data_IF_026154892259
#
_entry.id   IF_026154892259
#
_cell.length_a   1.000
_cell.length_b   1.000
_cell.length_c   1.000
_cell.angle_alpha   90.00
_cell.angle_beta   90.00
_cell.angle_gamma   90.00
#
_symmetry.space_group_name_H-M   'P 1'
#
loop_
_entity.id
_entity.type
_entity.pdbx_description
1 polymer ?
#
# COMPACT_ATOMS: atom_id res chain seq x y z
N UNK A 1 -21.75 -16.84 30.27
CA UNK A 1 -21.26 -15.55 29.95
C UNK A 1 -20.30 -15.37 28.99
N UNK A 2 -20.34 -15.31 28.11
CA UNK A 2 -19.59 -15.00 26.09
C UNK A 2 -18.30 -15.16 26.47
N UNK A 3 -17.35 -15.34 26.97
CA UNK A 3 -15.57 -15.11 26.75
C UNK A 3 -15.62 -14.55 25.26
N UNK A 4 -15.04 -14.10 24.95
CA UNK A 4 -15.13 -13.75 23.36
C UNK A 4 -13.47 -14.07 22.92
N UNK A 5 -13.10 -15.38 23.60
CA UNK A 5 -11.62 -15.69 23.70
C UNK A 5 -10.54 -15.24 22.05
N UNK A 6 -10.21 -14.13 22.11
CA UNK A 6 -9.20 -13.73 21.06
C UNK A 6 -8.15 -14.67 21.00
N UNK A 7 -8.04 -15.09 19.47
CA UNK A 7 -7.36 -16.15 19.72
C UNK A 7 -5.91 -16.19 18.52
N UNK A 8 -4.79 -17.00 18.85
CA UNK A 8 -3.52 -15.97 17.70
C UNK A 8 -4.12 -17.01 16.60
N UNK A 9 -3.64 -15.57 15.04
CA UNK A 9 -3.76 -16.04 14.19
C UNK A 9 -3.66 -16.91 13.15
N UNK A 10 -2.40 -17.54 13.62
CA UNK A 10 -2.51 -19.06 12.86
C UNK A 10 -2.32 -20.19 14.17
N UNK A 11 -3.46 -20.54 14.72
CA UNK A 11 -3.54 -21.36 15.78
C UNK A 11 -2.29 -22.87 15.60
N UNK A 12 -2.41 -23.48 14.67
CA UNK A 12 -2.20 -24.70 14.54
C UNK A 12 -0.41 -24.43 14.49
N UNK A 13 0.14 -23.64 13.75
CA UNK A 13 1.47 -23.19 13.78
C UNK A 13 2.15 -22.29 14.97
N UNK A 14 1.67 -21.32 15.35
CA UNK A 14 1.73 -21.61 17.08
C UNK A 14 1.85 -22.53 17.62
N UNK A 15 1.16 -23.02 17.85
CA UNK A 15 0.86 -24.05 19.09
C UNK A 15 1.91 -25.42 18.68
N UNK A 16 2.45 -25.76 17.59
CA UNK A 16 3.89 -26.24 16.86
C UNK A 16 5.03 -25.71 17.21
N UNK A 17 5.02 -24.29 17.17
CA UNK A 17 5.88 -23.45 17.46
C UNK A 17 6.21 -23.53 19.13
N UNK A 18 5.40 -23.07 20.01
CA UNK A 18 5.40 -22.75 21.69
C UNK A 18 5.27 -24.69 21.70
N UNK A 19 4.86 -25.75 21.56
CA UNK A 19 5.76 -26.98 21.83
C UNK A 19 6.83 -27.26 21.56
N UNK A 20 7.43 -27.00 20.48
CA UNK A 20 9.07 -26.96 20.58
C UNK A 20 9.86 -26.03 21.11
N UNK A 21 9.14 -25.07 21.38
CA UNK A 21 10.30 -24.03 21.84
C UNK A 21 9.75 -23.26 22.93
N UNK A 22 8.91 -23.77 23.90
CA UNK A 22 8.49 -23.33 25.14
C UNK A 22 8.83 -24.86 26.28
N UNK A 23 8.38 -24.54 27.91
CA UNK A 23 8.08 -25.23 28.66
C UNK A 23 6.89 -25.28 28.95
N UNK A 24 5.96 -25.22 28.20
CA UNK A 24 4.64 -24.93 28.85
C UNK A 24 3.71 -25.77 28.61
N UNK A 25 2.83 -26.21 29.27
CA UNK A 25 1.86 -27.41 29.49
C UNK A 25 0.52 -27.02 28.06
N UNK A 26 0.60 -28.74 27.70
CA UNK A 26 -0.33 -29.01 26.78
C UNK A 26 -1.43 -28.16 26.97
N UNK A 27 -2.23 -28.05 28.42
CA UNK A 27 -3.29 -27.49 28.62
C UNK A 27 -3.32 -25.83 28.44
N UNK A 28 -1.90 -24.96 28.86
CA UNK A 28 -1.93 -23.89 28.59
C UNK A 28 -2.02 -23.31 27.00
N UNK A 29 -1.06 -24.22 26.09
CA UNK A 29 -1.23 -23.96 24.52
C UNK A 29 -2.42 -24.24 24.00
N UNK A 30 -3.30 -25.11 24.59
CA UNK A 30 -4.59 -25.78 24.19
C UNK A 30 -5.31 -24.28 24.31
N UNK A 31 -5.49 -24.02 25.54
CA UNK A 31 -6.13 -22.88 25.95
C UNK A 31 -6.46 -21.51 24.88
N UNK A 32 -4.64 -20.98 24.56
CA UNK A 32 -4.07 -19.99 24.20
C UNK A 32 -4.76 -20.44 22.44
N UNK A 33 -4.47 -21.39 22.08
CA UNK A 33 -4.46 -21.87 20.78
C UNK A 33 -5.72 -22.25 20.36
N UNK A 34 -6.95 -22.06 21.58
CA UNK A 34 -8.27 -22.35 21.18
C UNK A 34 -8.38 -23.63 20.75
N UNK A 35 -7.31 -25.17 21.01
CA UNK A 35 -7.51 -25.82 20.71
C UNK A 35 -7.60 -26.98 21.56
N UNK A 36 -7.88 -28.51 21.26
CA UNK A 36 -8.07 -29.20 22.32
C UNK A 36 -6.45 -30.23 23.21
N UNK A 37 -6.47 -30.41 24.16
CA UNK A 37 -5.31 -30.43 24.90
C UNK A 37 -4.94 -32.00 24.17
N UNK A 38 -5.40 -32.80 23.85
CA UNK A 38 -5.28 -34.21 23.06
C UNK A 38 -4.73 -33.88 21.48
N UNK A 39 -5.21 -32.52 21.00
CA UNK A 39 -4.91 -32.18 19.88
C UNK A 39 -3.22 -31.48 19.98
N UNK A 40 -3.26 -30.30 21.27
CA UNK A 40 -1.34 -30.51 21.48
C UNK A 40 -0.66 -31.55 21.41
N UNK A 41 -1.26 -32.48 22.84
CA UNK A 41 -0.69 -33.61 22.28
C UNK A 41 -0.16 -34.64 21.35
N UNK A 42 -1.05 -34.74 20.62
CA UNK A 42 -0.61 -35.09 19.05
C UNK A 42 0.14 -34.34 18.29
N UNK A 43 0.34 -32.98 18.47
CA UNK A 43 1.08 -32.12 18.00
C UNK A 43 2.41 -32.82 18.14
N UNK A 44 2.57 -32.73 19.59
CA UNK A 44 4.20 -33.43 20.57
C UNK A 44 4.27 -34.05 20.07
N UNK A 45 3.64 -35.54 19.46
CA UNK A 45 4.09 -37.00 19.37
C UNK A 45 4.05 -36.83 17.89
N UNK A 46 4.09 -35.91 16.96
CA UNK A 46 3.93 -35.44 15.29
C UNK A 46 2.91 -36.50 14.63
N UNK A 47 1.79 -36.24 15.20
CA UNK A 47 0.84 -36.97 14.48
C UNK A 47 -0.34 -36.24 13.91
N UNK A 48 -0.43 -34.69 14.27
CA UNK A 48 -1.73 -34.13 13.94
C UNK A 48 -1.12 -33.00 13.11
N UNK A 49 0.06 -32.45 13.27
CA UNK A 49 0.61 -31.46 12.51
C UNK A 49 1.63 -32.02 11.59
N UNK A 50 1.50 -32.65 11.14
CA UNK A 50 2.80 -33.70 9.87
C UNK A 50 2.65 -32.55 8.51
N UNK A 51 3.75 -31.33 8.44
CA UNK A 51 3.82 -30.74 7.46
C UNK A 51 3.82 -29.33 7.40
N UNK A 52 3.26 -29.04 9.03
CA UNK A 52 2.63 -27.29 9.66
C UNK A 52 4.25 -26.67 10.11
N UNK A 53 4.85 -25.66 9.34
CA UNK A 53 5.99 -25.01 9.69
C UNK A 53 5.32 -24.21 11.13
N UNK A 54 6.02 -24.48 12.39
CA UNK A 54 6.19 -23.69 13.72
C UNK A 54 6.43 -22.46 13.27
N UNK A 55 5.40 -21.22 13.64
CA UNK A 55 5.23 -20.02 13.53
C UNK A 55 5.34 -18.97 14.97
N UNK A 56 6.36 -18.57 14.94
CA UNK A 56 7.05 -18.06 16.13
C UNK A 56 6.15 -16.61 16.74
N UNK A 57 5.51 -16.77 17.47
CA UNK A 57 4.67 -15.78 18.37
C UNK A 57 4.66 -14.42 18.65
N UNK A 58 6.28 -14.39 19.16
CA UNK A 58 6.81 -13.49 19.69
C UNK A 58 7.32 -12.36 18.12
N UNK A 59 7.74 -13.15 16.84
CA UNK A 59 8.20 -12.31 15.96
C UNK A 59 6.86 -11.96 15.07
N UNK A 60 5.93 -12.68 15.45
CA UNK A 60 4.15 -11.94 14.80
C UNK A 60 4.01 -11.03 15.52
N UNK A 61 4.25 -10.52 17.21
CA UNK A 61 3.97 -9.79 17.98
C UNK A 61 3.01 -9.67 18.50
N UNK A 62 2.26 -11.26 18.79
CA UNK A 62 1.29 -11.52 19.35
C UNK A 62 1.37 -12.42 20.71
N UNK A 63 2.79 -12.41 21.13
CA UNK A 63 3.26 -12.92 22.64
C UNK A 63 4.26 -11.59 22.79
N UNK A 64 4.59 -11.77 24.33
CA UNK A 64 6.27 -11.31 24.61
C UNK A 64 7.25 -12.00 25.33
N UNK A 65 7.95 -12.27 25.38
CA UNK A 65 8.92 -13.40 25.84
C UNK A 65 8.70 -13.57 27.47
N UNK A 66 8.36 -11.75 27.92
CA UNK A 66 7.98 -11.77 29.45
C UNK A 66 6.89 -12.82 30.24
N UNK A 67 5.89 -12.75 28.86
CA UNK A 67 4.42 -13.51 29.10
C UNK A 67 4.79 -15.12 28.88
N UNK A 68 5.80 -15.17 28.33
CA UNK A 68 5.68 -17.11 27.79
C UNK A 68 7.16 -17.45 29.35
N UNK A 69 7.88 -16.58 29.40
CA UNK A 69 8.22 -17.08 31.19
C UNK A 69 7.28 -16.87 32.42
N UNK A 70 6.38 -15.88 32.56
CA UNK A 70 5.41 -16.02 33.56
C UNK A 70 4.62 -16.92 33.46
N UNK A 71 4.09 -17.87 32.72
CA UNK A 71 3.56 -18.90 31.95
C UNK A 71 4.31 -20.29 32.64
N UNK A 72 5.35 -20.23 32.38
CA UNK A 72 6.33 -20.94 32.66
C UNK A 72 6.64 -22.06 33.99
N UNK A 73 6.86 -20.22 34.35
CA UNK A 73 7.21 -20.12 36.02
C UNK A 73 5.70 -21.09 36.80
N UNK A 74 4.45 -20.78 36.08
CA UNK A 74 3.34 -21.17 37.11
C UNK A 74 2.24 -21.68 35.85
N UNK A 75 2.21 -22.98 36.08
CA UNK A 75 1.35 -23.87 35.32
C UNK A 75 0.01 -23.53 35.05
N UNK A 76 -0.85 -22.79 36.07
CA UNK A 76 -2.00 -22.66 36.28
C UNK A 76 -2.74 -21.51 35.26
N UNK A 77 -1.47 -20.36 35.23
CA UNK A 77 -1.82 -19.19 34.54
C UNK A 77 -1.69 -19.43 33.04
N UNK A 78 -2.48 -18.50 32.63
CA UNK A 78 -2.97 -18.00 30.83
C UNK A 78 -2.45 -17.10 29.98
N UNK A 79 -1.44 -18.24 29.06
CA UNK A 79 -1.13 -17.09 28.61
C UNK A 79 -2.44 -15.97 27.55
N UNK A 80 -1.85 -14.66 27.52
CA UNK A 80 -3.01 -13.61 27.19
C UNK A 80 -2.27 -13.03 25.63
N UNK A 81 -2.57 -12.89 24.71
CA UNK A 81 -2.66 -12.21 23.74
C UNK A 81 -2.39 -10.95 23.82
N UNK A 82 -1.39 -10.84 23.08
CA UNK A 82 -0.54 -9.01 23.08
C UNK A 82 -1.61 -8.18 21.99
N UNK A 83 -2.59 -7.45 22.35
CA UNK A 83 -3.37 -6.68 21.68
C UNK A 83 -2.59 -5.94 20.17
N UNK A 84 -1.81 -6.22 19.19
CA UNK A 84 -1.19 -5.37 18.82
C UNK A 84 -2.29 -4.28 17.88
N UNK A 85 -2.52 -2.62 17.99
CA UNK A 85 -2.61 -1.82 17.36
C UNK A 85 -2.98 -2.39 15.96
N UNK A 86 -2.31 -3.13 15.01
CA UNK A 86 -1.84 -3.05 13.71
C UNK A 86 -3.06 -4.26 13.43
N UNK A 87 -3.73 -4.85 14.30
CA UNK A 87 -5.29 -5.61 13.56
C UNK A 87 -6.53 -4.65 13.61
N UNK A 88 -6.36 -3.71 14.10
CA UNK A 88 -7.67 -2.65 13.61
C UNK A 88 -7.04 -1.73 12.79
N UNK A 89 -5.94 -1.91 11.88
CA UNK A 89 -4.97 -0.73 10.62
C UNK A 89 -5.83 -2.21 9.67
N UNK A 90 -6.67 -2.00 9.57
CA UNK A 90 -7.51 -2.04 7.50
C UNK A 90 -6.36 -2.35 6.88
N UNK A 91 -5.73 -3.04 5.89
CA UNK A 91 -4.47 -3.03 5.24
C UNK A 91 -4.80 -2.29 4.14
N UNK A 92 -4.66 -1.04 3.73
CA UNK A 92 -4.16 -0.27 2.60
C UNK A 92 -4.09 -1.21 1.44
N UNK A 93 -4.62 -2.40 1.09
CA UNK A 93 -3.97 -3.39 0.41
C UNK A 93 -3.92 -2.21 -1.03
N UNK A 94 -2.38 -2.39 -1.28
CA UNK A 94 -2.19 -1.35 -2.42
C UNK A 94 -2.86 -1.93 -3.86
N UNK A 95 -3.52 -0.99 -4.23
CA UNK A 95 -4.74 -1.93 -5.50
C UNK A 95 -3.58 -2.41 -6.60
N UNK A 96 -3.16 -3.54 -6.73
CA UNK A 96 -2.80 -4.41 -7.47
C UNK A 96 -3.61 -4.63 -8.66
N UNK A 97 -2.81 -4.02 -9.84
CA UNK A 97 -3.39 -3.73 -11.62
C UNK A 97 -4.07 -5.10 -11.71
N UNK A 98 -5.55 -4.54 -11.88
CA UNK A 98 -6.20 -5.51 -12.05
C UNK A 98 -5.87 -5.78 -13.55
N UNK A 99 -6.79 -7.27 -13.97
CA UNK A 99 -6.09 -7.54 -15.33
C UNK A 99 -7.11 -6.79 -16.29
N UNK A 100 -6.61 -6.30 -17.02
CA UNK A 100 -7.10 -5.18 -18.19
C UNK A 100 -7.90 -6.19 -19.46
N UNK A 101 -9.45 -7.08 -19.44
CA UNK A 101 -9.48 -7.46 -20.98
C UNK A 101 -9.05 -6.61 -22.10
N UNK A 102 -9.23 -7.54 -23.09
CA UNK A 102 -8.57 -7.30 -24.34
C UNK A 102 -9.20 -6.47 -24.96
N UNK A 103 -10.90 -6.06 -25.00
CA UNK A 103 -11.35 -4.82 -25.64
C UNK A 103 -11.77 -3.73 -24.89
N UNK A 104 -10.95 -3.67 -24.01
CA UNK A 104 -10.44 -2.33 -23.23
C UNK A 104 -9.18 -1.70 -23.22
N UNK A 105 -8.33 -2.89 -23.63
CA UNK A 105 -6.56 -2.55 -24.16
C UNK A 105 -6.51 -1.53 -24.23
N UNK A 106 -7.16 -0.90 -25.50
CA UNK A 106 -6.88 0.68 -26.61
C UNK A 106 -7.62 1.09 -25.59
N UNK A 107 -8.43 1.44 -24.39
CA UNK A 107 -8.70 2.99 -23.95
C UNK A 107 -7.31 3.41 -23.62
N UNK A 108 -6.30 2.66 -22.66
CA UNK A 108 -5.32 3.31 -21.94
C UNK A 108 -4.32 4.47 -23.29
N UNK A 109 -3.81 3.64 -24.39
CA UNK A 109 -3.62 4.44 -25.48
C UNK A 109 -3.97 5.56 -25.93
N UNK A 110 -5.27 5.08 -26.58
CA UNK A 110 -6.29 6.32 -26.83
C UNK A 110 -6.67 7.60 -25.82
N UNK A 111 -6.71 7.33 -24.49
CA UNK A 111 -6.53 8.59 -23.55
C UNK A 111 -5.55 9.10 -23.20
N UNK A 112 -3.96 8.55 -24.21
CA UNK A 112 -3.03 9.12 -23.85
C UNK A 112 -2.83 10.03 -25.05
N UNK A 113 -3.06 9.52 -25.75
CA UNK A 113 -3.29 9.99 -27.39
C UNK A 113 -3.94 11.30 -26.78
N UNK A 114 -5.48 11.49 -26.30
CA UNK A 114 -5.97 12.28 -26.45
C UNK A 114 -5.27 13.68 -25.60
N UNK A 115 -5.09 13.26 -24.52
CA UNK A 115 -3.80 13.81 -23.43
C UNK A 115 -2.91 15.26 -24.05
N UNK A 116 -1.97 13.87 -24.79
CA UNK A 116 -1.04 14.77 -25.39
C UNK A 116 -1.40 15.43 -26.83
N UNK A 117 -2.51 15.38 -27.03
CA UNK A 117 -3.16 16.25 -28.45
C UNK A 117 -3.80 17.37 -28.48
N UNK A 118 -4.76 17.41 -26.78
CA UNK A 118 -5.42 18.57 -26.41
C UNK A 118 -4.62 19.52 -25.19
N UNK A 119 -3.95 18.90 -24.31
CA UNK A 119 -3.29 19.51 -23.32
C UNK A 119 -1.44 19.23 -23.56
N UNK A 120 -0.79 19.73 -24.55
CA UNK A 120 0.68 19.34 -24.69
C UNK A 120 1.33 19.56 -23.80
N UNK A 121 1.21 20.19 -22.86
CA UNK A 121 2.28 20.54 -21.44
C UNK A 121 1.81 20.17 -20.35
N UNK A 122 0.91 18.86 -20.81
CA UNK A 122 0.73 17.82 -19.44
C UNK A 122 1.96 16.96 -19.01
N UNK A 123 2.50 17.28 -18.05
CA UNK A 123 3.56 16.12 -17.42
C UNK A 123 3.35 14.42 -17.33
N UNK A 124 4.60 13.70 -17.42
CA UNK A 124 4.32 12.22 -17.30
C UNK A 124 3.31 11.83 -16.13
N UNK A 125 3.67 12.56 -15.12
CA UNK A 125 3.16 12.17 -13.35
C UNK A 125 1.58 12.83 -13.58
N UNK A 126 1.37 13.71 -14.41
CA UNK A 126 -0.58 13.99 -14.44
C UNK A 126 -0.90 13.33 -15.19
N UNK A 127 -0.35 12.65 -16.40
CA UNK A 127 -1.08 11.60 -17.44
C UNK A 127 -0.84 10.35 -16.58
N UNK A 128 0.11 9.66 -15.39
CA UNK A 128 -0.22 8.61 -14.95
C UNK A 128 -1.19 8.92 -13.78
N UNK A 129 -1.74 9.89 -12.94
CA UNK A 129 -2.34 9.90 -12.16
C UNK A 129 -3.89 9.93 -12.95
N UNK A 130 -4.32 10.70 -14.19
CA UNK A 130 -5.33 10.56 -15.14
C UNK A 130 -5.78 8.85 -15.60
N UNK A 131 -4.72 7.80 -16.39
CA UNK A 131 -4.67 6.85 -16.66
C UNK A 131 -4.32 5.34 -16.24
N UNK A 132 -3.66 5.65 -14.78
CA UNK A 132 -3.04 4.58 -14.60
C UNK A 132 -1.77 3.77 -15.15
N UNK A 133 -1.08 4.28 -16.01
CA UNK A 133 0.35 3.74 -17.24
C UNK A 133 1.28 3.94 -16.83
N UNK A 134 2.33 3.36 -17.37
CA UNK A 134 3.59 3.47 -16.80
C UNK A 134 4.24 4.36 -17.58
N UNK A 135 5.88 5.29 -17.43
CA UNK A 135 6.45 6.57 -18.27
C UNK A 135 7.00 5.87 -19.38
N UNK A 136 7.16 4.66 -19.90
CA UNK A 136 7.65 3.84 -20.96
C UNK A 136 6.28 3.91 -21.97
N UNK A 137 4.98 3.56 -21.45
CA UNK A 137 4.06 3.67 -22.34
C UNK A 137 3.21 5.22 -22.98
N UNK A 138 3.51 6.04 -21.78
CA UNK A 138 3.42 7.25 -22.51
C UNK A 138 4.42 8.00 -23.41
N UNK A 139 5.83 7.43 -23.23
CA UNK A 139 6.95 7.79 -23.84
C UNK A 139 6.86 7.04 -25.71
N UNK A 140 6.49 5.60 -25.71
CA UNK A 140 6.06 5.32 -26.74
C UNK A 140 5.55 6.06 -27.44
N UNK A 141 3.68 6.37 -26.25
CA UNK A 141 2.79 7.25 -28.02
C UNK A 141 3.25 8.37 -28.06
N UNK A 142 3.74 8.95 -27.22
CA UNK A 142 4.40 10.76 -27.22
C UNK A 142 5.91 10.49 -28.97
N UNK A 143 6.58 9.68 -28.45
CA UNK A 143 7.32 8.87 -29.71
C UNK A 143 7.22 8.47 -30.76
N UNK A 144 6.03 8.18 -30.95
CA UNK A 144 5.31 7.40 -31.53
C UNK A 144 6.16 6.07 -32.07
N UNK A 145 6.67 5.57 -31.20
CA UNK A 145 7.09 4.61 -30.98
C UNK A 145 6.29 2.66 -31.41
N UNK A 146 5.16 3.49 -30.76
CA UNK A 146 4.16 2.33 -30.15
C UNK A 146 3.49 1.12 -31.29
N UNK A 147 4.01 -0.06 -30.82
CA UNK A 147 3.80 -0.92 -31.97
C UNK A 147 2.69 -0.85 -33.18
N UNK A 148 1.19 -0.32 -31.99
CA UNK A 148 -0.63 -0.28 -32.39
C UNK A 148 -0.76 1.33 -33.38
N UNK A 149 0.17 2.34 -33.47
CA UNK A 149 -0.01 3.83 -33.27
C UNK A 149 -0.82 3.98 -34.71
N UNK A 150 -0.90 3.27 -35.69
CA UNK A 150 -2.33 2.82 -36.80
C UNK A 150 -3.18 3.48 -36.30
N UNK A 151 -3.55 2.41 -35.30
CA UNK A 151 -4.91 2.37 -34.79
C UNK A 151 -5.49 2.90 -33.76
N UNK A 152 -4.48 3.95 -32.97
CA UNK A 152 -4.83 4.29 -32.11
C UNK A 152 -5.57 5.81 -32.42
N UNK A 153 -6.53 6.07 -31.43
CA UNK A 153 -7.54 7.12 -31.85
C UNK A 153 -7.77 8.21 -30.60
N UNK A 154 -7.44 9.49 -30.91
CA UNK A 154 -7.48 10.61 -29.54
C UNK A 154 -9.31 10.38 -29.10
N UNK A 155 -9.17 9.77 -27.96
CA UNK A 155 -10.09 9.51 -26.97
C UNK A 155 -10.35 10.32 -25.40
N UNK A 156 -11.79 10.87 -24.85
CA UNK A 156 -11.53 11.62 -24.19
C UNK A 156 -11.30 10.82 -23.06
N UNK A 157 -10.28 10.81 -21.66
CA UNK A 157 -10.20 9.63 -21.11
C UNK A 157 -11.28 10.20 -19.98
N UNK A 158 -11.92 10.93 -19.55
CA UNK A 158 -13.30 10.61 -18.91
C UNK A 158 -14.36 9.48 -19.42
N UNK A 159 -14.32 9.99 -20.55
CA UNK A 159 -15.42 8.71 -21.59
C UNK A 159 -15.07 7.71 -21.41
N UNK A 160 -14.04 7.35 -21.64
CA UNK A 160 -13.21 6.31 -21.31
C UNK A 160 -13.28 5.44 -20.01
N UNK A 161 -13.81 6.64 -19.25
CA UNK A 161 -13.78 5.94 -17.53
C UNK A 161 -12.63 5.94 -17.28
N UNK A 162 -11.27 6.62 -17.18
CA UNK A 162 -9.92 6.25 -16.94
C UNK A 162 -9.89 7.07 -15.60
N UNK A 163 -10.37 8.03 -15.69
CA UNK A 163 -10.40 8.96 -14.64
C UNK A 163 -12.08 9.41 -14.31
N UNK A 164 -12.15 10.15 -13.39
CA UNK A 164 -13.71 11.17 -12.64
C UNK A 164 -13.57 12.50 -13.31
N UNK A 165 -14.57 12.96 -13.61
CA UNK A 165 -14.64 14.55 -14.36
C UNK A 165 -13.74 15.57 -13.01
N UNK A 166 -13.96 15.47 -12.09
CA UNK A 166 -13.61 16.04 -10.65
C UNK A 166 -11.97 15.67 -10.99
N UNK A 167 -11.05 14.55 -11.15
CA UNK A 167 -9.96 14.33 -11.15
C UNK A 167 -8.84 15.00 -12.59
N UNK A 168 -10.02 15.19 -13.31
CA UNK A 168 -9.28 15.91 -14.69
C UNK A 168 -9.58 17.04 -14.26
N UNK A 169 -10.61 17.78 -13.63
CA UNK A 169 -10.35 19.34 -13.67
C UNK A 169 -9.55 20.05 -12.65
N UNK A 170 -8.87 18.44 -11.67
CA UNK A 170 -8.17 19.17 -10.75
C UNK A 170 -6.75 19.12 -11.62
N UNK A 171 -6.84 17.83 -12.76
CA UNK A 171 -5.20 18.22 -13.35
C UNK A 171 -5.10 19.50 -14.42
N UNK A 172 -6.14 19.52 -14.87
CA UNK A 172 -6.09 20.71 -15.59
C UNK A 172 -6.27 21.65 -15.52
N UNK A 173 -6.86 22.35 -14.22
CA UNK A 173 -6.68 23.50 -13.45
C UNK A 173 -5.57 23.40 -13.12
N UNK A 174 -4.08 22.74 -12.58
CA UNK A 174 -2.82 22.74 -12.05
C UNK A 174 -1.85 23.21 -13.43
N UNK A 175 -2.21 22.77 -14.47
CA UNK A 175 -1.39 22.83 -15.43
C UNK A 175 -1.91 24.62 -16.30
N UNK A 176 -3.19 25.28 -16.18
CA UNK A 176 -3.44 26.89 -16.52
C UNK A 176 -2.88 27.47 -15.01
N UNK A 177 -3.14 26.77 -14.01
CA UNK A 177 -2.14 27.84 -12.96
C UNK A 177 -0.46 27.74 -13.53
N UNK A 178 0.12 26.80 -13.85
CA UNK A 178 1.31 27.12 -14.45
C UNK A 178 1.37 27.56 -15.65
N UNK A 179 0.39 27.95 -16.61
CA UNK A 179 0.27 28.60 -17.34
C UNK A 179 0.24 30.32 -17.00
N UNK A 180 -0.43 30.81 -16.25
CA UNK A 180 -0.74 31.84 -15.40
C UNK A 180 0.26 32.65 -14.82
N UNK A 181 0.92 31.59 -13.95
CA UNK A 181 2.08 32.10 -13.21
C UNK A 181 3.58 32.43 -13.89
N UNK A 182 3.77 31.88 -15.22
CA UNK A 182 4.45 32.01 -16.36
C UNK A 182 4.38 33.16 -16.85
N UNK A 183 3.35 33.33 -17.41
CA UNK A 183 2.90 34.52 -18.13
C UNK A 183 2.86 36.11 -17.12
N UNK A 184 3.17 36.27 -15.44
CA UNK A 184 3.86 37.04 -14.42
C UNK A 184 4.81 37.33 -14.82
N UNK A 185 5.07 38.95 -15.67
CA UNK A 185 6.83 39.25 -15.50
C UNK A 185 6.97 39.44 -14.52
N UNK A 186 8.54 39.23 -14.33
CA UNK A 186 9.56 39.56 -12.92
C UNK A 186 9.74 41.34 -13.03
N UNK A 187 8.88 41.89 -13.04
CA UNK A 187 8.97 43.05 -12.59
C UNK A 187 9.18 43.33 -10.83
N UNK A 188 10.75 43.10 -10.62
CA UNK A 188 11.64 43.86 -9.41
C UNK A 188 12.74 42.99 -9.91
N UNK A 189 13.65 43.60 -10.48
CA UNK A 189 15.40 43.73 -9.86
C UNK A 189 15.91 45.00 -11.02
N UNK A 190 15.64 46.28 -10.71
CA UNK A 190 16.05 47.45 -11.31
C UNK A 190 16.07 48.64 -10.14
N UNK A 191 16.17 48.13 -8.85
CA UNK A 191 15.55 49.87 -8.48
C UNK A 191 16.78 49.96 -7.49
N UNK A 192 17.88 49.60 -6.81
CA UNK A 192 18.75 50.01 -6.10
C UNK A 192 20.22 50.44 -6.35
N UNK A 193 20.73 51.47 -6.46
CA UNK A 193 21.70 51.70 -6.27
C UNK A 193 22.04 53.47 -7.40
N UNK A 194 21.34 54.34 -7.06
CA UNK A 194 22.33 56.08 -7.31
C UNK A 194 21.62 56.42 -5.81
N UNK A 195 22.22 56.86 -5.31
CA UNK A 195 21.86 57.74 -3.82
C UNK A 195 22.69 57.74 -2.76
N UNK A 196 24.55 57.86 -2.91
CA UNK A 196 25.46 58.06 -1.98
C UNK A 196 26.45 59.40 -2.66
N UNK A 197 26.20 60.46 -1.98
CA UNK A 197 26.60 60.92 -0.73
C UNK A 197 27.00 62.57 -1.15
N UNK A 198 26.42 64.00 -1.00
CA UNK A 198 26.61 65.07 -1.43
C UNK A 198 25.84 65.47 0.07
N UNK A 199 26.35 66.28 1.01
CA UNK A 199 27.01 67.45 1.56
C UNK A 199 27.18 67.12 3.18
N UNK A 200 28.24 67.54 3.55
CA UNK A 200 28.33 68.30 5.19
C UNK A 200 29.32 69.25 5.08
N UNK A 201 29.23 69.94 4.88
CA UNK A 201 30.33 71.56 4.85
C UNK A 201 29.88 71.77 6.66
#
# INVERSE_FOLDING_TARGET
MNMTQELPLMRKATAVWLVENTSLTFAQIAIFCGLHELEVQGIADGDVASGIIGQNPILSGQLSREEIERCEKNSDATLVLKRSITSDVKSTAKKTGKYTPIARRQDKPDGISYLLKYYPDITNGQIKKLVGTTDKMIDSIRNRTHWNLKNIKPRDVVLLGLCSQSQFNDVISSIKVVEKEIEKPKKKAKETKIKKTVKGK
#
